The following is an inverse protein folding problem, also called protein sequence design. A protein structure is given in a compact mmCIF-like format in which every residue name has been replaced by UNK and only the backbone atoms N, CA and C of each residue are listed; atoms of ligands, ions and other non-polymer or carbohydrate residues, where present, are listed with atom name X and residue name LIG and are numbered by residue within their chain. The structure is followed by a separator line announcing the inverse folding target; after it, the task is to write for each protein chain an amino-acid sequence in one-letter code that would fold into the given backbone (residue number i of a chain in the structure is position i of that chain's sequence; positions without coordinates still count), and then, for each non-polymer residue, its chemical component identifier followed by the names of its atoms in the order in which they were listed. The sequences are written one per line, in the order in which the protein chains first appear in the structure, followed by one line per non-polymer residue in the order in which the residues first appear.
data_IF_743703954708
#
_entry.id   IF_743703954708
#
_cell.length_a   1.000
_cell.length_b   1.000
_cell.length_c   1.000
_cell.angle_alpha   90.00
_cell.angle_beta   90.00
_cell.angle_gamma   90.00
#
_symmetry.space_group_name_H-M   'P 1'
#
loop_
_entity.id
_entity.type
_entity.pdbx_description
1 polymer ?
#
# COMPACT_ATOMS: atom_id res chain seq x y z
N UNK A 1 -6.70 11.11 -2.11
CA UNK A 1 -7.41 10.86 -1.00
C UNK A 1 -5.67 10.09 0.04
N UNK A 2 -5.91 10.62 1.74
CA UNK A 2 -5.03 9.93 2.58
C UNK A 2 -4.84 8.49 2.68
N UNK A 3 -3.74 8.06 3.18
CA UNK A 3 -3.71 6.52 3.50
C UNK A 3 -3.52 7.13 5.24
N UNK A 4 -4.15 6.16 6.03
CA UNK A 4 -4.85 6.46 7.45
C UNK A 4 -3.73 5.69 8.07
N UNK A 5 -2.34 6.47 7.72
CA UNK A 5 -1.21 6.69 9.02
C UNK A 5 -1.46 5.45 10.21
N UNK A 6 -2.23 6.15 11.29
CA UNK A 6 -3.06 5.77 12.14
C UNK A 6 -3.68 4.64 12.28
N UNK A 7 -3.66 4.27 11.85
CA UNK A 7 -5.11 3.00 11.81
C UNK A 7 -4.83 1.90 11.91
N UNK A 8 -5.21 0.88 12.75
CA UNK A 8 -4.81 -0.46 12.56
C UNK A 8 -4.42 -1.13 11.51
N UNK A 9 -5.33 -0.95 10.26
CA UNK A 9 -5.32 -1.38 9.39
C UNK A 9 -3.56 -1.43 8.37
N UNK A 10 -3.39 -0.08 8.51
CA UNK A 10 -2.47 0.28 7.67
C UNK A 10 -1.38 -0.07 8.61
N UNK A 11 -1.22 -0.08 9.84
CA UNK A 11 -0.19 -1.09 10.69
C UNK A 11 0.16 -2.70 10.39
N UNK A 12 -0.96 -2.96 10.01
CA UNK A 12 -0.75 -4.36 9.48
C UNK A 12 0.06 -4.99 8.38
N UNK A 13 -0.31 -3.31 7.66
CA UNK A 13 -0.43 -3.52 6.03
C UNK A 13 1.48 -3.27 6.05
N UNK A 14 2.01 -2.51 7.03
CA UNK A 14 3.21 -2.10 7.13
C UNK A 14 3.85 -3.26 7.57
N UNK A 15 3.51 -4.08 9.02
CA UNK A 15 4.16 -5.61 9.19
C UNK A 15 4.27 -6.62 8.23
N UNK A 16 2.89 -6.53 7.35
CA UNK A 16 3.02 -7.87 6.05
C UNK A 16 3.91 -7.40 5.20
N UNK A 17 4.17 -6.17 4.88
CA UNK A 17 5.57 -5.54 4.11
C UNK A 17 6.56 -5.68 4.61
N UNK A 18 7.00 -5.79 5.87
CA UNK A 18 8.13 -5.82 6.00
C UNK A 18 8.51 -7.49 6.25
N UNK A 19 7.38 -8.68 6.00
CA UNK A 19 7.82 -9.60 5.96
C UNK A 19 7.11 -10.65 7.32
N UNK A 20 6.28 -9.86 7.61
CA UNK A 20 5.70 -10.36 9.26
C UNK A 20 4.36 -11.38 8.70
N UNK A 21 4.47 -12.38 8.84
CA UNK A 21 3.61 -13.13 8.78
C UNK A 21 2.08 -13.08 9.33
N UNK A 22 0.74 -13.25 8.74
CA UNK A 22 0.04 -12.72 9.55
C UNK A 22 -0.79 -13.09 10.32
N UNK A 23 -0.30 -14.23 11.19
CA UNK A 23 -0.80 -15.21 12.32
C UNK A 23 0.17 -14.55 13.59
N UNK A 24 1.74 -13.49 13.30
CA UNK A 24 2.43 -13.16 14.10
C UNK A 24 1.84 -12.01 14.19
N UNK A 25 1.23 -10.88 13.08
CA UNK A 25 1.00 -9.90 13.40
C UNK A 25 -0.55 -9.93 14.29
N UNK A 26 -1.44 -11.50 13.93
CA UNK A 26 -2.87 -11.66 14.60
C UNK A 26 -2.28 -12.06 16.24
N UNK A 27 -1.36 -12.53 16.47
CA UNK A 27 -0.91 -13.17 17.76
C UNK A 27 -0.16 -11.63 18.56
N UNK A 28 0.40 -10.56 17.96
CA UNK A 28 0.60 -8.99 18.24
C UNK A 28 -0.46 -8.13 18.94
N UNK A 29 -1.46 -8.20 18.30
CA UNK A 29 -2.47 -7.33 18.31
C UNK A 29 -3.38 -8.35 19.10
N UNK A 30 -3.68 -9.45 19.22
CA UNK A 30 -4.83 -10.14 19.85
C UNK A 30 -6.14 -10.12 19.18
N UNK A 31 -5.97 -10.25 18.13
CA UNK A 31 -6.66 -10.44 17.10
C UNK A 31 -6.87 -11.88 16.23
N UNK A 32 -8.41 -12.42 15.62
CA UNK A 32 -7.59 -13.65 14.87
C UNK A 32 -7.17 -13.41 13.38
N UNK A 33 -6.08 -14.39 12.80
CA UNK A 33 -5.69 -14.12 11.70
C UNK A 33 -6.78 -14.10 10.51
N UNK A 34 -7.80 -14.58 10.88
CA UNK A 34 -8.96 -13.81 9.47
C UNK A 34 -9.86 -12.36 9.72
N UNK A 35 -9.36 -12.07 11.11
CA UNK A 35 -9.41 -10.54 11.02
C UNK A 35 -8.36 -9.45 10.24
N UNK A 36 -7.09 -9.80 10.47
CA UNK A 36 -5.96 -9.38 10.18
C UNK A 36 -6.06 -9.66 8.70
N UNK A 37 -6.56 -10.65 7.62
CA UNK A 37 -6.64 -10.87 6.58
C UNK A 37 -7.30 -9.91 6.07
N UNK A 38 -8.83 -9.74 6.37
CA UNK A 38 -9.96 -8.76 6.35
C UNK A 38 -9.36 -7.60 6.35
N UNK A 39 -8.89 -7.38 6.85
CA UNK A 39 -7.97 -5.35 6.98
C UNK A 39 -6.96 -5.35 6.31
N UNK A 40 -5.92 -6.46 5.99
CA UNK A 40 -5.25 -5.97 4.73
C UNK A 40 -5.86 -6.15 3.07
N UNK A 41 -7.31 -6.86 3.21
CA UNK A 41 -7.37 -6.72 1.71
C UNK A 41 -8.14 -5.29 1.64
N UNK A 42 -8.95 -4.94 2.51
CA UNK A 42 -9.05 -3.81 2.34
C UNK A 42 -8.42 -2.44 2.84
N UNK A 43 -6.92 -2.64 3.28
CA UNK A 43 -5.84 -1.76 2.95
C UNK A 43 -5.09 -2.14 1.56
N UNK A 44 -5.02 -3.22 0.78
CA UNK A 44 -4.29 -3.45 0.03
C UNK A 44 -5.16 -2.69 -1.11
N UNK A 45 -6.68 -2.40 -1.33
CA UNK A 45 -7.29 -1.66 -2.28
C UNK A 45 -7.33 -0.09 -1.95
N UNK A 46 -6.99 0.09 -1.07
CA UNK A 46 -6.88 1.65 -0.66
C UNK A 46 -5.77 2.18 -1.22
N UNK A 47 -4.73 1.67 -0.78
CA UNK A 47 -2.97 1.93 -1.15
C UNK A 47 -3.43 1.64 -3.24
N UNK A 48 -4.03 0.49 -3.56
CA UNK A 48 -3.78 0.89 -5.00
C UNK A 48 -5.08 1.63 -5.47
N UNK A 49 -5.64 2.13 -5.37
CA UNK A 49 -6.94 3.40 -5.51
C UNK A 49 -5.82 4.68 -5.33
N UNK A 50 -5.12 4.51 -4.22
CA UNK A 50 -4.10 5.86 -3.72
C UNK A 50 -2.97 6.02 -4.71
N UNK A 51 -2.60 4.87 -4.53
CA UNK A 51 -0.90 4.68 -6.01
C UNK A 51 -2.05 4.95 -7.56
N UNK A 52 -3.00 4.64 -7.61
CA UNK A 52 -3.23 4.98 -9.05
C UNK A 52 -3.93 6.45 -9.29
N UNK A 53 -4.64 7.03 -7.94
CA UNK A 53 -4.55 8.59 -8.02
C UNK A 53 -3.69 9.24 -8.51
N UNK A 54 -2.72 8.77 -7.53
CA UNK A 54 -1.36 9.80 -8.23
C UNK A 54 -0.84 9.82 -8.86
N UNK A 55 -0.74 8.69 -9.46
CA UNK A 55 -0.01 8.17 -11.26
C UNK A 55 -1.09 9.04 -12.00
N UNK A 56 -1.93 9.16 -11.88
CA UNK A 56 -3.11 9.92 -12.93
C UNK A 56 -3.21 11.72 -12.25
N UNK A 57 -2.41 12.47 -11.36
CA UNK A 57 -2.44 13.34 -10.80
C UNK A 57 -1.06 14.18 -11.37
N UNK A 58 -0.26 12.95 -11.34
CA UNK A 58 1.26 13.20 -11.95
C UNK A 58 1.34 12.96 -13.27
N UNK A 59 0.44 12.54 -13.82
CA UNK A 59 0.34 11.86 -15.79
C UNK A 59 1.54 11.10 -15.76
N UNK A 60 1.29 10.20 -15.24
CA UNK A 60 2.20 8.97 -15.24
C UNK A 60 1.64 7.30 -15.44
N UNK A 61 1.56 6.87 -16.70
CA UNK A 61 1.26 5.86 -17.31
C UNK A 61 1.83 4.79 -16.84
N UNK A 62 0.74 4.18 -15.95
CA UNK A 62 1.19 2.71 -14.95
C UNK A 62 1.62 1.69 -16.00
N UNK A 63 2.46 1.35 -15.69
CA UNK A 63 3.12 -0.26 -16.15
C UNK A 63 3.26 -1.80 -15.29
N UNK A 64 3.11 -1.14 -13.83
CA UNK A 64 3.20 -2.24 -13.10
C UNK A 64 2.64 -1.60 -11.67
N UNK A 65 2.10 -1.97 -11.38
CA UNK A 65 1.38 -1.77 -9.69
C UNK A 65 1.62 -3.54 -8.71
N UNK A 66 2.01 -2.72 -7.60
CA UNK A 66 1.95 -3.90 -6.12
C UNK A 66 1.68 -3.35 -5.25
N UNK A 67 0.74 -3.79 -4.44
CA UNK A 67 -0.45 -2.55 -3.84
C UNK A 67 0.12 -3.29 -2.05
N UNK A 68 0.40 -4.52 -2.28
CA UNK A 68 1.07 -5.69 -1.21
C UNK A 68 2.29 -4.81 -0.64
N UNK A 69 3.19 -4.06 -2.01
CA UNK A 69 4.56 -3.40 -1.31
C UNK A 69 4.33 -1.84 -1.45
N UNK A 70 2.69 -1.75 -1.80
CA UNK A 70 2.89 0.05 -1.63
C UNK A 70 3.51 0.26 -2.88
N UNK A 71 4.34 -0.04 -4.07
CA UNK A 71 4.92 0.31 -5.06
C UNK A 71 4.37 0.90 -6.55
N UNK A 72 4.52 1.27 -7.02
CA UNK A 72 3.99 1.80 -8.80
C UNK A 72 5.00 2.05 -9.46
N UNK A 73 5.00 0.96 -10.80
CA UNK A 73 5.90 1.75 -11.61
C UNK A 73 5.45 2.29 -12.93
N UNK A 74 6.07 2.69 -13.36
CA UNK A 74 5.42 3.60 -15.16
C UNK A 74 6.25 4.69 -15.42
N UNK A 75 5.88 5.46 -16.53
CA UNK A 75 6.94 6.29 -17.40
C UNK A 75 5.95 7.58 -16.84
N UNK A 76 7.13 8.90 -16.27
CA UNK A 76 5.65 9.84 -16.76
C UNK A 76 6.10 11.10 -17.67
N UNK A 77 4.92 10.80 -17.89
CA UNK A 77 4.74 11.26 -19.75
C UNK A 77 5.20 12.79 -20.00
N UNK A 78 5.16 13.87 -18.74
CA UNK A 78 5.71 15.29 -18.72
C UNK A 78 7.70 15.36 -19.34
N UNK A 79 7.94 14.25 -18.53
CA UNK A 79 9.44 14.15 -18.72
C UNK A 79 9.72 13.04 -19.65
N UNK A 80 9.32 12.15 -20.02
CA UNK A 80 9.96 11.70 -20.54
C UNK A 80 10.62 10.71 -19.74
N UNK A 81 10.73 9.79 -18.43
CA UNK A 81 11.23 9.11 -18.14
C UNK A 81 10.33 8.27 -17.03
N UNK A 82 11.32 7.24 -16.89
CA UNK A 82 10.60 6.51 -15.93
C UNK A 82 10.44 6.93 -14.33
N UNK A 83 9.45 6.39 -14.06
CA UNK A 83 8.50 6.93 -12.53
C UNK A 83 8.16 5.71 -11.62
N UNK A 84 8.68 6.26 -10.47
CA UNK A 84 8.24 5.05 -9.34
C UNK A 84 7.18 5.77 -8.18
N UNK A 85 5.94 5.54 -7.95
CA UNK A 85 5.25 6.28 -6.62
C UNK A 85 5.34 4.90 -5.54
N UNK A 86 5.44 5.45 -4.10
CA UNK A 86 5.79 4.10 -3.59
C UNK A 86 5.05 5.20 -2.44
N UNK A 87 4.48 4.14 -1.41
CA UNK A 87 3.62 4.42 0.13
C UNK A 87 4.79 4.84 0.98
N UNK A 88 4.92 5.45 1.75
CA UNK A 88 5.47 5.50 3.14
C UNK A 88 4.89 4.81 4.32
N UNK A 89 5.51 3.86 4.45
CA UNK A 89 5.37 3.84 5.83
C UNK A 89 5.18 4.28 7.28
N UNK A 90 5.79 5.57 7.29
CA UNK A 90 5.62 6.82 7.77
C UNK A 90 5.09 7.41 8.06
N UNK A 91 4.22 7.79 6.89
CA UNK A 91 3.34 9.04 6.60
C UNK A 91 1.97 8.49 5.80
N UNK A 92 2.07 7.51 5.70
CA UNK A 92 0.97 6.78 4.58
C UNK A 92 0.85 7.69 3.15
#
# INVERSE_FOLDING_TARGET
MFLPAGEKQFEFWVLRRNGIPNINIAKHFGVSRQAVSRALLSMDKRIEETLLEMARANRIEVEKLDSKKGILFGTSIPFKANAIIFVSAKHG
#
